data_IF_284615054128
#
_entry.id   IF_284615054128
#
_cell.length_a   1.000
_cell.length_b   1.000
_cell.length_c   1.000
_cell.angle_alpha   90.00
_cell.angle_beta   90.00
_cell.angle_gamma   90.00
#
_symmetry.space_group_name_H-M   'P 1'
#
loop_
_entity.id
_entity.type
_entity.pdbx_description
1 polymer ?
#
# COMPACT_ATOMS: atom_id res chain seq x y z
N UNK A 1 -38.36 -21.26 36.97
CA UNK A 1 -36.65 -21.17 37.06
C UNK A 1 -36.17 -20.55 35.78
N UNK A 2 -35.94 -18.89 35.98
CA UNK A 2 -35.36 -18.73 34.63
C UNK A 2 -33.63 -18.63 33.90
N UNK A 3 -33.49 -19.28 32.98
CA UNK A 3 -32.22 -20.17 32.84
C UNK A 3 -31.93 -18.63 32.05
N UNK A 4 -30.31 -18.54 32.93
CA UNK A 4 -29.57 -17.51 32.57
C UNK A 4 -28.50 -18.27 31.39
N UNK A 5 -29.25 -17.58 29.71
CA UNK A 5 -27.99 -17.83 29.01
C UNK A 5 -26.91 -17.05 28.60
N UNK A 6 -25.59 -18.12 29.26
CA UNK A 6 -24.52 -17.18 29.22
C UNK A 6 -23.77 -17.36 27.93
N UNK A 7 -23.52 -16.12 27.22
CA UNK A 7 -22.92 -16.07 25.63
C UNK A 7 -21.46 -16.28 26.20
N UNK A 8 -20.68 -17.76 25.65
CA UNK A 8 -19.51 -17.47 25.87
C UNK A 8 -18.74 -16.78 24.66
N UNK A 9 -18.23 -15.48 24.22
CA UNK A 9 -17.50 -14.95 23.35
C UNK A 9 -15.87 -16.27 22.57
N UNK A 10 -16.45 -16.71 21.25
CA UNK A 10 -16.01 -17.74 20.57
C UNK A 10 -14.37 -17.44 20.53
N UNK A 11 -13.47 -18.35 20.66
CA UNK A 11 -12.34 -17.94 20.75
C UNK A 11 -11.62 -17.88 18.81
N UNK A 12 -12.56 -18.01 18.79
CA UNK A 12 -12.28 -18.16 16.68
C UNK A 12 -12.60 -17.06 15.99
N UNK A 13 -13.08 -16.08 16.61
CA UNK A 13 -12.76 -14.41 15.96
C UNK A 13 -11.86 -13.45 16.33
N UNK A 14 -11.71 -13.09 17.38
CA UNK A 14 -10.10 -12.27 17.58
C UNK A 14 -8.76 -13.03 17.06
N UNK A 15 -8.86 -14.11 16.46
CA UNK A 15 -7.27 -14.92 16.37
C UNK A 15 -7.77 -14.57 14.91
N UNK A 16 -8.54 -14.22 13.67
CA UNK A 16 -8.47 -14.43 12.39
C UNK A 16 -8.36 -12.79 12.44
N UNK A 17 -9.53 -11.71 13.33
CA UNK A 17 -8.83 -10.61 13.22
C UNK A 17 -7.67 -9.83 13.20
N UNK A 18 -6.84 -10.78 14.46
CA UNK A 18 -5.72 -10.17 14.76
C UNK A 18 -4.78 -10.56 13.47
N UNK A 19 -4.79 -11.95 12.60
CA UNK A 19 -4.14 -12.18 11.41
C UNK A 19 -4.71 -10.92 9.94
N UNK A 20 -5.91 -11.07 9.94
CA UNK A 20 -6.23 -10.05 8.95
C UNK A 20 -5.28 -8.44 9.13
N UNK A 21 -5.46 -7.71 10.44
CA UNK A 21 -4.63 -6.51 10.52
C UNK A 21 -2.80 -6.96 10.36
N UNK A 22 -2.08 -8.02 11.01
CA UNK A 22 -1.23 -8.42 10.26
C UNK A 22 -0.99 -8.64 8.86
N UNK A 23 -1.79 -8.94 8.47
CA UNK A 23 -1.16 -8.87 6.83
C UNK A 23 -1.74 -7.99 6.55
N UNK A 24 -2.69 -7.05 6.15
CA UNK A 24 -2.83 -5.78 6.00
C UNK A 24 -1.58 -4.81 6.23
N UNK A 25 -1.33 -4.90 7.47
CA UNK A 25 0.07 -3.75 7.79
C UNK A 25 1.66 -4.41 7.01
N UNK A 26 1.47 -6.02 7.06
CA UNK A 26 2.38 -6.34 6.32
C UNK A 26 2.77 -6.19 4.68
N UNK A 27 1.20 -6.06 4.26
CA UNK A 27 1.59 -5.55 2.76
C UNK A 27 1.83 -4.40 2.40
N UNK A 28 1.81 -3.20 3.47
CA UNK A 28 2.69 -2.03 3.21
C UNK A 28 4.32 -2.25 3.55
N UNK A 29 4.52 -2.99 4.17
CA UNK A 29 5.97 -2.96 4.41
C UNK A 29 6.81 -4.34 2.94
N UNK A 30 6.12 -5.12 2.63
CA UNK A 30 6.53 -5.66 1.66
C UNK A 30 6.38 -4.95 0.17
N UNK A 31 5.99 -3.85 0.59
CA UNK A 31 5.35 -2.59 -0.79
C UNK A 31 6.38 -2.02 -1.08
N UNK A 32 7.34 -1.84 -0.40
CA UNK A 32 8.64 -1.47 0.15
C UNK A 32 9.93 -2.07 -0.69
N UNK A 33 9.93 -3.28 -0.54
CA UNK A 33 10.80 -4.06 -1.44
C UNK A 33 10.89 -4.60 -2.70
N UNK A 34 9.23 -5.08 -2.49
CA UNK A 34 8.76 -6.07 -3.64
C UNK A 34 7.56 -5.11 -5.09
N UNK A 35 7.55 -3.94 -4.20
CA UNK A 35 6.98 -2.37 -5.42
C UNK A 35 5.51 -3.15 -5.49
N UNK A 36 4.84 -2.61 -6.96
CA UNK A 36 3.99 -3.17 -6.96
C UNK A 36 3.67 -4.66 -6.83
N UNK A 37 4.39 -5.61 -6.83
CA UNK A 37 4.18 -7.50 -6.64
C UNK A 37 3.91 -7.60 -6.04
N UNK A 38 4.07 -7.19 -4.55
CA UNK A 38 4.12 -8.05 -3.21
C UNK A 38 2.27 -7.72 -2.92
N UNK A 39 1.82 -6.26 -3.17
CA UNK A 39 0.39 -6.10 -3.15
C UNK A 39 -0.50 -6.41 -4.17
N UNK A 40 0.12 -6.47 -4.91
CA UNK A 40 -0.68 -7.15 -6.23
C UNK A 40 -1.03 -8.60 -5.83
N UNK A 41 0.11 -9.38 -5.31
CA UNK A 41 -0.13 -10.56 -4.98
C UNK A 41 -1.00 -11.01 -3.59
N UNK A 42 -0.99 -10.09 -2.72
CA UNK A 42 -2.07 -9.78 -1.87
C UNK A 42 -3.19 -10.01 -2.11
N UNK A 43 -3.56 -8.91 -2.58
CA UNK A 43 -4.58 -7.92 -3.14
C UNK A 43 -5.19 -9.55 -4.24
N UNK A 44 -4.66 -9.78 -4.61
CA UNK A 44 -5.42 -11.29 -5.95
C UNK A 44 -5.40 -12.48 -4.66
N UNK A 45 -4.51 -13.08 -3.56
CA UNK A 45 -5.35 -13.77 -2.67
C UNK A 45 -5.74 -13.88 -1.61
N UNK A 46 -6.10 -12.30 -1.20
CA UNK A 46 -6.85 -12.61 -0.20
C UNK A 46 -8.26 -12.64 -0.12
N UNK A 47 -8.85 -13.08 0.95
CA UNK A 47 -10.41 -13.45 0.69
C UNK A 47 -10.80 -12.21 2.08
N UNK A 48 -10.08 -11.34 2.38
CA UNK A 48 -10.69 -10.32 3.39
C UNK A 48 -10.66 -9.25 2.71
N UNK A 49 -11.90 -8.95 2.86
CA UNK A 49 -11.95 -7.20 2.13
C UNK A 49 -11.22 -6.03 2.33
N UNK A 50 -10.76 -5.98 3.87
CA UNK A 50 -9.84 -5.31 5.09
C UNK A 50 -8.67 -5.13 4.05
N UNK A 51 -8.11 -6.76 4.24
CA UNK A 51 -6.91 -7.30 3.19
C UNK A 51 -6.11 -5.93 2.39
N UNK A 52 -7.60 -6.99 0.85
CA UNK A 52 -7.73 -6.41 -0.11
C UNK A 52 -7.77 -5.12 -0.06
N UNK A 53 -8.55 -3.82 0.10
CA UNK A 53 -8.22 -2.41 0.27
C UNK A 53 -7.10 -2.06 1.00
N UNK A 54 -6.56 -2.65 1.64
CA UNK A 54 -4.90 -1.80 2.23
C UNK A 54 -4.38 -2.49 1.23
N UNK A 55 -4.33 -3.71 0.35
CA UNK A 55 -3.60 -4.03 -0.72
C UNK A 55 -3.89 -3.35 -2.16
N UNK A 56 -4.71 -2.95 -2.30
CA UNK A 56 -5.08 -1.84 -3.42
C UNK A 56 -4.46 -0.48 -3.11
N UNK A 57 -4.53 -0.32 -1.48
CA UNK A 57 -4.10 1.09 -1.29
C UNK A 57 -2.43 1.08 -1.49
N UNK A 58 -1.77 0.46 -0.78
CA UNK A 58 -0.92 -0.19 -1.12
C UNK A 58 0.08 0.34 -2.82
N UNK A 59 -1.04 -0.75 -3.20
CA UNK A 59 -0.94 -0.87 -4.75
C UNK A 59 -0.39 0.25 -5.40
N UNK A 60 -1.89 1.44 -5.72
CA UNK A 60 -1.51 2.67 -5.95
C UNK A 60 -0.53 3.60 -5.50
N UNK A 61 -0.01 3.52 -3.88
CA UNK A 61 1.34 4.32 -3.60
C UNK A 61 2.15 4.07 -4.41
N UNK A 62 2.52 2.68 -4.35
CA UNK A 62 3.70 2.36 -5.49
C UNK A 62 4.04 2.65 -6.89
N UNK A 63 2.57 2.56 -7.30
CA UNK A 63 2.57 3.40 -8.43
C UNK A 63 2.40 4.79 -8.86
N UNK A 64 2.20 5.70 -7.53
CA UNK A 64 2.28 6.53 -7.61
C UNK A 64 3.82 7.00 -7.49
N UNK A 65 4.71 6.34 -6.47
CA UNK A 65 6.22 6.25 -6.05
C UNK A 65 6.70 6.20 -7.46
N UNK A 66 6.13 5.00 -8.17
CA UNK A 66 7.22 4.66 -9.23
C UNK A 66 6.92 5.78 -10.26
N UNK A 67 5.90 6.25 -10.72
CA UNK A 67 5.68 7.51 -11.73
C UNK A 67 6.64 8.31 -11.22
N UNK A 68 6.98 8.87 -10.01
CA UNK A 68 7.59 10.14 -9.62
C UNK A 68 9.18 9.48 -9.55
N UNK A 69 9.59 8.48 -9.33
CA UNK A 69 10.96 7.69 -9.97
C UNK A 69 11.39 7.83 -11.33
N UNK A 70 10.42 7.62 -11.99
CA UNK A 70 10.39 7.90 -13.23
C UNK A 70 10.86 8.86 -13.93
N UNK A 71 10.30 9.84 -13.60
CA UNK A 71 10.47 11.39 -13.46
C UNK A 71 11.75 12.01 -13.15
N UNK A 72 12.33 11.30 -11.68
CA UNK A 72 13.53 11.95 -11.26
C UNK A 72 14.62 11.14 -12.07
N UNK A 73 14.36 9.89 -12.47
CA UNK A 73 15.60 8.99 -13.73
C UNK A 73 15.19 9.56 -15.23
N UNK A 74 14.17 10.66 -15.47
CA UNK A 74 14.34 11.26 -16.58
C UNK A 74 14.98 12.66 -16.91
N UNK A 75 15.69 12.87 -15.28
CA UNK A 75 15.97 14.31 -15.14
C UNK A 75 17.53 13.55 -14.89
N UNK A 76 17.63 12.89 -14.48
CA UNK A 76 19.22 12.66 -14.63
C UNK A 76 19.39 12.29 -16.41
N UNK A 77 18.60 11.68 -17.14
CA UNK A 77 19.02 11.60 -18.21
C UNK A 77 19.22 13.03 -19.64
N UNK A 78 18.24 13.63 -18.78
CA UNK A 78 18.44 15.19 -19.30
C UNK A 78 20.09 15.61 -19.60
N UNK A 79 20.77 15.28 -17.89
CA UNK A 79 22.00 16.09 -17.92
C UNK A 79 22.96 14.46 -19.05
N UNK A 80 22.98 14.12 -19.70
CA UNK A 80 23.57 13.20 -20.80
C UNK A 80 23.14 13.81 -21.81
N UNK A 81 22.13 14.10 -22.19
CA UNK A 81 21.48 14.92 -23.46
C UNK A 81 21.97 16.56 -23.70
N UNK A 82 22.12 17.09 -22.28
CA UNK A 82 22.16 18.63 -22.31
C UNK A 82 24.05 18.77 -22.22
N UNK A 83 24.15 17.80 -21.24
CA UNK A 83 25.62 18.46 -20.64
C UNK A 83 25.78 19.07 -19.23
N UNK A 84 24.69 19.47 -19.04
CA UNK A 84 24.19 20.35 -18.31
C UNK A 84 23.64 19.34 -16.40
N UNK A 85 24.59 19.84 -15.90
CA UNK A 85 24.37 19.06 -14.59
C UNK A 85 23.79 19.48 -13.55
N UNK A 86 23.01 20.43 -13.73
CA UNK A 86 22.14 21.13 -12.87
C UNK A 86 20.95 20.38 -12.48
N UNK A 87 20.13 19.32 -13.37
CA UNK A 87 19.38 18.60 -13.97
C UNK A 87 19.11 17.49 -12.65
N UNK A 88 20.91 16.83 -12.25
CA UNK A 88 20.97 15.66 -11.57
C UNK A 88 20.83 16.04 -9.57
N UNK A 89 21.13 17.32 -9.47
CA UNK A 89 21.07 18.01 -8.11
C UNK A 89 19.95 17.92 -8.23
N UNK A 90 18.74 18.39 -8.59
CA UNK A 90 17.06 18.18 -8.44
C UNK A 90 17.04 16.90 -8.37
N UNK A 91 17.39 15.87 -9.29
CA UNK A 91 16.63 14.19 -9.45
C UNK A 91 17.45 14.00 -7.55
N UNK A 92 18.49 14.11 -7.31
CA UNK A 92 18.67 13.51 -5.93
C UNK A 92 18.21 13.98 -4.71
N UNK A 93 17.93 15.72 -4.72
CA UNK A 93 16.48 15.83 -3.97
C UNK A 93 15.55 15.49 -3.59
N UNK A 94 14.75 14.84 -4.94
CA UNK A 94 13.42 14.59 -5.80
C UNK A 94 13.63 13.35 -4.96
N UNK A 95 14.86 12.33 -5.42
CA UNK A 95 15.16 10.97 -4.37
C UNK A 95 14.64 10.55 -3.27
N UNK A 96 15.32 11.50 -2.34
CA UNK A 96 15.79 11.54 -1.12
C UNK A 96 14.12 11.45 -0.42
N UNK A 97 13.25 13.01 -0.92
CA UNK A 97 11.88 13.10 -0.81
C UNK A 97 11.12 12.29 -0.99
N UNK A 98 10.92 11.28 -2.10
CA UNK A 98 9.79 10.39 -2.52
C UNK A 98 10.84 9.12 -2.02
N UNK A 99 11.67 8.75 -1.74
CA UNK A 99 12.26 7.38 -0.71
C UNK A 99 11.67 7.89 0.91
N UNK A 100 11.83 8.60 1.32
CA UNK A 100 11.90 9.37 2.58
C UNK A 100 10.03 9.10 3.04
N UNK A 101 9.47 9.51 1.92
CA UNK A 101 8.04 9.75 2.24
C UNK A 101 7.85 8.40 2.15
N UNK A 102 7.82 7.39 0.56
CA UNK A 102 7.69 6.31 0.79
C UNK A 102 7.62 5.15 1.85
N UNK A 103 9.05 5.55 2.72
CA UNK A 103 9.39 4.97 3.89
C UNK A 103 8.24 5.46 4.71
N UNK A 104 7.72 6.35 5.12
CA UNK A 104 7.28 7.09 6.26
C UNK A 104 5.67 6.66 5.67
N UNK A 105 4.83 6.91 4.72
CA UNK A 105 3.39 6.39 4.42
C UNK A 105 3.47 5.33 4.62
N UNK A 106 4.42 4.62 4.17
CA UNK A 106 4.07 2.98 4.77
C UNK A 106 3.91 2.32 5.83
N UNK A 107 5.39 2.96 6.81
CA UNK A 107 4.78 2.86 8.13
C UNK A 107 3.46 3.33 8.59
N UNK A 108 3.29 4.57 8.63
CA UNK A 108 2.11 4.95 9.05
C UNK A 108 0.57 4.31 8.58
N UNK A 109 0.37 3.76 7.46
CA UNK A 109 -0.17 2.69 6.29
C UNK A 109 -0.24 1.52 7.35
N UNK A 110 1.17 1.26 7.57
CA UNK A 110 0.82 -0.53 8.72
C UNK A 110 0.68 -0.41 9.93
N UNK A 111 1.04 0.65 10.70
CA UNK A 111 0.86 1.19 11.88
C UNK A 111 -0.92 1.18 12.04
N UNK A 112 -1.54 1.80 11.22
CA UNK A 112 -3.18 2.13 11.14
C UNK A 112 -3.02 1.01 11.27
N UNK A 113 -3.09 -0.04 9.60
CA UNK A 113 -3.84 -1.46 9.49
C UNK A 113 -3.63 -2.45 10.72
N UNK A 114 -2.99 -2.01 11.92
CA UNK A 114 -2.71 -2.99 13.02
C UNK A 114 -3.81 -2.46 14.09
N UNK A 115 -3.74 -1.38 13.59
CA UNK A 115 -5.15 -0.98 14.88
C UNK A 115 -6.50 -0.73 13.99
N UNK A 116 -6.59 -1.22 13.37
CA UNK A 116 -7.71 -2.06 11.94
C UNK A 116 -8.13 -1.00 11.69
N UNK A 117 -7.99 0.43 11.63
CA UNK A 117 -8.17 1.65 10.93
C UNK A 117 -7.71 1.48 9.35
N UNK A 118 -8.69 2.37 8.54
CA UNK A 118 -8.22 2.76 7.27
C UNK A 118 -6.89 3.17 6.98
N UNK A 119 -6.20 3.74 6.27
CA UNK A 119 -5.25 4.99 5.59
C UNK A 119 -5.29 4.45 4.19
N UNK A 120 -5.43 5.92 3.88
CA UNK A 120 -5.55 6.46 2.72
C UNK A 120 -4.62 7.44 2.49
N UNK A 121 -3.37 7.18 1.06
CA UNK A 121 -2.33 7.79 1.28
C UNK A 121 -2.77 9.46 0.63
N UNK A 122 -2.50 10.32 0.99
CA UNK A 122 -3.01 11.64 0.58
C UNK A 122 -2.44 11.94 -1.02
N UNK A 123 -1.83 11.55 -1.79
CA UNK A 123 -1.45 11.78 -3.47
C UNK A 123 -0.93 10.68 -3.98
N UNK A 124 -1.79 9.37 -3.80
CA UNK A 124 -1.80 8.11 -4.38
C UNK A 124 -2.80 8.65 -5.43
N UNK A 125 -2.38 7.95 -6.67
CA UNK A 125 -3.40 7.83 -7.67
C UNK A 125 -4.15 6.56 -7.54
N UNK A 126 -5.51 6.88 -7.54
CA UNK A 126 -6.33 5.71 -7.22
C UNK A 126 -7.15 5.42 -8.63
N UNK A 127 -6.49 3.85 -8.94
CA UNK A 127 -7.53 2.96 -9.65
C UNK A 127 -8.55 2.75 -9.27
N UNK A 128 -9.68 3.43 -9.50
CA UNK A 128 -10.67 2.51 -9.23
C UNK A 128 -11.38 1.48 -10.58
N UNK A 129 -11.76 0.07 -10.16
CA UNK A 129 -12.68 -0.58 -11.09
C UNK A 129 -13.82 0.16 -11.61
N UNK A 130 -14.07 -0.39 -12.82
CA UNK A 130 -15.64 0.37 -13.34
C UNK A 130 -16.48 -0.67 -13.08
N UNK A 131 -18.30 -0.61 -12.39
CA UNK A 131 -19.11 -1.48 -12.22
C UNK A 131 -19.50 -2.37 -13.04
N UNK A 132 -18.64 -2.50 -13.83
CA UNK A 132 -19.23 -3.23 -15.53
C UNK A 132 -18.57 -4.60 -16.24
N UNK A 133 -17.49 -5.18 -14.90
CA UNK A 133 -17.11 -6.05 -15.51
C UNK A 133 -17.69 -7.34 -14.58
N UNK A 134 -18.69 -7.72 -14.93
CA UNK A 134 -19.16 -9.35 -13.82
C UNK A 134 -17.77 -10.22 -13.95
N UNK A 135 -17.24 -10.58 -13.20
CA UNK A 135 -16.33 -11.81 -13.01
C UNK A 135 -16.90 -12.75 -12.50
N UNK A 136 -17.68 -13.55 -14.25
CA UNK A 136 -17.95 -14.72 -14.50
C UNK A 136 -16.64 -15.36 -15.14
N UNK A 137 -16.25 -15.99 -14.16
CA UNK A 137 -15.85 -17.49 -14.06
C UNK A 137 -15.64 -18.17 -12.93
#
# INVERSE_FOLDING_TARGET
MTATSTTTPTRHTTSSTTLTRSIAATTHLIALVTWIVGPLVVMWLSRSEYVSEHAKDALNWQLTVGIVGYLAAALVALTVVTGDSTPVLWSSVLAVVVLGGNLLFCVVAAITAIRGDHWEYPVAIRVVESPTVSRTF
#
